data_IF_555546022750
#
_entry.id   IF_555546022750
#
_cell.length_a   1.000
_cell.length_b   1.000
_cell.length_c   1.000
_cell.angle_alpha   90.00
_cell.angle_beta   90.00
_cell.angle_gamma   90.00
#
_symmetry.space_group_name_H-M   'P 1'
#
loop_
_entity.id
_entity.type
_entity.pdbx_description
1 polymer ?
#
# COMPACT_ATOMS: atom_id res chain seq x y z
N UNK A 1 -24.34 -22.07 -22.57
CA UNK A 1 -24.16 -20.88 -22.73
C UNK A 1 -23.06 -20.73 -20.93
N UNK A 2 -21.89 -20.79 -21.59
CA UNK A 2 -20.92 -20.88 -21.15
C UNK A 2 -20.48 -18.95 -20.26
N UNK A 3 -21.09 -19.02 -19.07
CA UNK A 3 -21.17 -17.48 -18.61
C UNK A 3 -19.59 -17.62 -18.05
N UNK A 4 -18.64 -17.35 -18.97
CA UNK A 4 -17.12 -16.98 -18.63
C UNK A 4 -17.04 -15.25 -18.04
N UNK A 5 -17.17 -16.04 -16.79
CA UNK A 5 -17.36 -15.10 -15.31
C UNK A 5 -15.41 -14.07 -15.97
N UNK A 6 -16.39 -12.55 -16.30
CA UNK A 6 -14.92 -11.51 -15.98
C UNK A 6 -14.60 -12.26 -15.24
N UNK A 7 -13.03 -12.14 -15.64
CA UNK A 7 -11.79 -12.16 -14.57
C UNK A 7 -12.18 -10.65 -13.79
N UNK A 8 -12.19 -10.58 -12.38
CA UNK A 8 -12.75 -10.01 -11.06
C UNK A 8 -11.28 -9.23 -11.06
N UNK A 9 -10.98 -7.97 -11.58
CA UNK A 9 -10.23 -7.50 -11.68
C UNK A 9 -10.02 -7.19 -10.26
N UNK A 10 -9.13 -7.21 -9.65
CA UNK A 10 -8.65 -6.53 -8.21
C UNK A 10 -9.12 -5.40 -7.77
N UNK A 11 -9.70 -5.22 -6.85
CA UNK A 11 -10.61 -4.50 -6.04
C UNK A 11 -10.39 -4.41 -4.71
N UNK A 12 -9.79 -3.33 -4.22
CA UNK A 12 -9.50 -3.22 -2.68
C UNK A 12 -10.62 -3.00 -1.63
N UNK A 13 -11.35 -4.06 -0.75
CA UNK A 13 -12.36 -3.96 -0.11
C UNK A 13 -12.21 -3.02 1.01
N UNK A 14 -11.50 -2.59 0.99
CA UNK A 14 -10.44 -1.92 2.21
C UNK A 14 -10.07 -0.15 2.20
N UNK A 15 -9.86 0.33 2.91
CA UNK A 15 -9.30 1.92 2.55
C UNK A 15 -8.01 2.34 2.61
N UNK A 16 -8.25 3.08 0.94
CA UNK A 16 -6.83 3.35 0.34
C UNK A 16 -6.38 4.57 1.09
N UNK A 17 -5.09 4.88 1.57
CA UNK A 17 -4.48 6.20 2.19
C UNK A 17 -4.06 7.03 1.31
N UNK A 18 -4.72 7.82 0.70
CA UNK A 18 -3.96 9.30 -0.14
C UNK A 18 -2.50 9.41 1.02
N UNK A 19 -1.58 10.16 0.03
CA UNK A 19 -0.24 10.26 0.61
C UNK A 19 -0.35 11.54 1.54
N UNK A 20 -1.34 12.66 1.15
CA UNK A 20 -1.17 14.05 1.70
C UNK A 20 -2.43 14.00 2.13
N UNK A 21 -2.94 13.09 3.27
CA UNK A 21 -3.79 12.98 4.30
C UNK A 21 -2.99 13.52 6.15
N UNK A 22 -3.64 14.52 6.24
CA UNK A 22 -3.57 15.04 7.91
C UNK A 22 -3.11 13.48 8.74
N UNK A 23 -2.80 13.27 9.87
CA UNK A 23 -3.06 12.18 10.74
C UNK A 23 -4.35 12.41 10.97
N UNK A 24 -5.38 13.11 11.34
CA UNK A 24 -6.41 12.53 11.63
C UNK A 24 -7.86 12.31 10.95
N UNK A 25 -7.26 12.88 9.13
CA UNK A 25 -8.38 12.14 8.33
C UNK A 25 -8.05 10.73 8.09
N UNK A 26 -6.67 10.45 8.58
CA UNK A 26 -5.95 9.13 7.88
C UNK A 26 -6.82 7.78 9.55
N UNK A 27 -6.58 8.59 10.61
CA UNK A 27 -7.27 8.29 11.69
C UNK A 27 -8.89 8.02 11.32
N UNK A 28 -9.46 8.90 11.03
CA UNK A 28 -11.34 8.69 10.63
C UNK A 28 -11.32 7.60 9.86
N UNK A 29 -10.45 7.92 8.43
CA UNK A 29 -10.77 6.93 7.96
C UNK A 29 -10.25 5.49 7.94
N UNK A 30 -9.63 5.15 8.88
CA UNK A 30 -9.01 3.74 9.64
C UNK A 30 -10.25 3.41 10.29
N UNK A 31 -10.87 4.25 11.33
CA UNK A 31 -11.63 3.96 12.28
C UNK A 31 -13.02 3.79 11.52
N UNK A 32 -13.08 3.24 10.44
CA UNK A 32 -14.35 3.54 9.54
C UNK A 32 -13.96 2.15 9.17
N UNK A 33 -13.20 1.16 9.50
CA UNK A 33 -13.05 -0.10 8.97
C UNK A 33 -12.60 -0.61 9.90
N UNK A 34 -11.63 -0.88 11.15
CA UNK A 34 -11.98 -1.07 12.34
C UNK A 34 -10.87 -0.41 13.52
N UNK A 35 -11.03 -1.03 14.39
CA UNK A 35 -10.39 -0.09 15.74
C UNK A 35 -8.73 0.20 15.19
N UNK A 36 -8.59 1.54 15.72
CA UNK A 36 -7.52 1.76 15.46
C UNK A 36 -6.15 2.24 16.41
N UNK A 37 -5.41 1.41 16.31
CA UNK A 37 -3.97 1.22 17.29
C UNK A 37 -3.14 2.58 16.63
N UNK A 38 -2.61 3.40 17.62
CA UNK A 38 -1.54 4.36 17.66
C UNK A 38 -0.44 3.57 18.13
N UNK A 39 0.88 3.52 17.12
CA UNK A 39 2.28 2.97 18.43
C UNK A 39 3.07 4.51 18.22
N UNK A 40 3.93 4.96 19.19
CA UNK A 40 4.49 5.63 19.08
C UNK A 40 5.59 5.02 19.48
N UNK A 41 6.75 5.38 18.15
CA UNK A 41 8.04 4.11 18.07
C UNK A 41 9.21 5.50 18.70
N UNK A 42 9.55 5.57 20.11
CA UNK A 42 10.19 6.87 20.83
C UNK A 42 11.66 5.98 20.12
N UNK A 43 12.10 5.12 19.34
CA UNK A 43 13.10 4.96 19.37
C UNK A 43 13.84 5.30 17.73
N UNK A 44 13.28 5.50 16.85
CA UNK A 44 13.28 5.98 15.41
C UNK A 44 13.08 7.29 15.43
N UNK A 45 14.32 7.77 15.53
CA UNK A 45 14.49 9.55 14.85
C UNK A 45 13.30 10.36 13.85
N UNK A 46 12.83 9.39 12.77
CA UNK A 46 12.50 9.53 11.80
C UNK A 46 10.51 9.07 11.05
N UNK A 47 10.17 8.29 12.92
CA UNK A 47 9.38 8.17 12.54
C UNK A 47 8.55 8.63 14.21
N UNK A 48 7.55 9.80 13.85
CA UNK A 48 6.87 10.29 14.72
C UNK A 48 5.59 9.26 15.37
N UNK A 49 4.92 8.36 14.51
CA UNK A 49 4.36 7.29 15.62
C UNK A 49 3.50 6.74 13.78
N UNK A 50 2.97 6.03 14.20
CA UNK A 50 2.33 4.63 13.17
C UNK A 50 0.67 4.69 13.77
N UNK A 51 -0.10 4.13 12.63
CA UNK A 51 -1.47 3.45 12.43
C UNK A 51 -1.56 3.02 12.41
N UNK A 52 -2.04 1.53 13.25
CA UNK A 52 -2.57 0.15 12.74
C UNK A 52 -3.82 -0.24 13.22
N UNK A 53 -4.54 -1.07 12.01
CA UNK A 53 -6.10 -1.29 11.53
C UNK A 53 -5.47 -2.68 10.88
N UNK A 54 -6.66 -3.37 12.14
CA UNK A 54 -6.39 -4.69 11.33
C UNK A 54 -8.00 -5.42 11.69
N UNK A 55 -8.23 -6.11 10.36
CA UNK A 55 -9.94 -7.33 10.55
C UNK A 55 -9.11 -8.22 9.81
N UNK A 56 -10.40 -9.37 9.49
CA UNK A 56 -10.47 -10.47 8.84
C UNK A 56 -9.95 -10.33 7.36
N UNK A 57 -10.09 -9.14 6.84
CA UNK A 57 -9.91 -8.79 5.32
C UNK A 57 -7.97 -8.13 5.68
N UNK A 58 -7.80 -7.31 6.13
CA UNK A 58 -6.24 -7.07 6.21
C UNK A 58 -5.75 -6.60 7.10
N UNK A 59 -3.97 -6.43 7.20
CA UNK A 59 -3.76 -5.19 8.06
C UNK A 59 -3.35 -4.40 7.23
N UNK A 60 -3.32 -2.70 7.91
CA UNK A 60 -3.11 -1.64 7.34
C UNK A 60 -2.27 -0.90 7.98
N UNK A 61 -0.50 -0.41 8.13
CA UNK A 61 0.14 0.62 8.65
C UNK A 61 0.41 1.49 7.61
N UNK A 62 0.27 2.90 8.67
CA UNK A 62 0.29 4.13 8.07
C UNK A 62 1.43 4.60 8.88
N UNK A 63 2.14 4.88 8.30
CA UNK A 63 3.57 5.69 9.05
C UNK A 63 3.42 7.32 9.02
N UNK A 64 3.72 7.66 9.88
CA UNK A 64 3.97 9.45 9.74
C UNK A 64 5.51 9.99 10.33
N UNK A 65 6.23 10.78 9.55
CA UNK A 65 7.26 11.51 9.89
C UNK A 65 7.80 12.51 8.85
N UNK A 66 7.90 13.58 10.44
CA UNK A 66 7.39 14.70 9.57
C UNK A 66 6.07 14.94 9.05
N UNK A 67 6.73 15.44 7.47
CA UNK A 67 5.23 15.91 6.25
C UNK A 67 5.11 14.24 5.90
N UNK A 68 6.02 13.68 5.76
CA UNK A 68 5.94 12.32 5.16
C UNK A 68 4.86 11.05 5.44
N UNK A 69 4.20 11.13 4.89
CA UNK A 69 3.09 9.41 4.84
C UNK A 69 3.59 8.35 4.30
N UNK A 70 3.62 7.29 4.67
CA UNK A 70 3.84 6.54 4.23
C UNK A 70 2.46 4.91 4.52
N UNK A 71 2.25 4.25 3.61
CA UNK A 71 1.04 3.42 3.63
C UNK A 71 1.63 2.01 3.51
N UNK A 72 1.90 0.86 3.72
CA UNK A 72 1.88 -0.40 4.11
C UNK A 72 0.52 -1.40 4.20
N UNK A 73 0.22 -2.42 2.86
CA UNK A 73 -0.92 -2.98 3.14
C UNK A 73 -0.42 -4.46 2.98
N UNK A 74 -1.04 -5.43 4.00
CA UNK A 74 -0.40 -6.50 4.17
C UNK A 74 -1.26 -8.03 3.51
N UNK A 75 -2.58 -7.34 3.51
CA UNK A 75 -3.42 -8.35 3.06
C UNK A 75 -3.19 -10.20 3.04
N UNK A 76 -3.66 -10.32 4.26
CA UNK A 76 -2.96 -11.34 4.90
C UNK A 76 -3.52 -12.88 4.41
N UNK A 77 -4.36 -13.00 3.18
CA UNK A 77 -4.62 -14.05 2.24
C UNK A 77 -5.53 -13.64 1.20
N UNK A 78 -6.43 -13.36 1.24
CA UNK A 78 -7.52 -13.21 0.08
C UNK A 78 -6.68 -12.84 -1.44
N UNK A 79 -5.37 -12.36 -1.68
CA UNK A 79 -5.06 -12.34 -3.03
C UNK A 79 -3.57 -12.44 -3.33
N UNK A 80 -2.93 -13.09 -2.17
CA UNK A 80 -1.69 -13.60 -2.14
C UNK A 80 -1.78 -15.49 -2.98
N UNK A 81 -3.01 -15.78 -3.00
CA UNK A 81 -3.01 -16.97 -2.68
C UNK A 81 -2.57 -17.92 -4.28
N UNK A 82 -2.15 -16.95 -5.59
CA UNK A 82 -1.39 -17.62 -6.47
C UNK A 82 -0.88 -16.50 -7.15
N UNK A 83 0.21 -16.27 -7.70
CA UNK A 83 0.57 -15.49 -9.04
C UNK A 83 0.52 -14.89 -9.69
N UNK A 84 -0.97 -15.17 -10.04
CA UNK A 84 -1.59 -14.28 -11.06
C UNK A 84 -2.80 -12.99 -10.22
N UNK A 85 -2.68 -13.53 -8.83
CA UNK A 85 -3.77 -13.13 -8.26
C UNK A 85 -2.36 -11.47 -7.58
N UNK A 86 -1.83 -12.09 -7.37
CA UNK A 86 -0.77 -11.17 -6.35
C UNK A 86 -0.47 -10.08 -7.93
N UNK A 87 0.29 -10.28 -9.12
CA UNK A 87 0.35 -9.79 -10.43
C UNK A 87 -1.35 -8.53 -10.79
N UNK A 88 -2.21 -9.51 -10.78
CA UNK A 88 -3.46 -8.30 -10.33
C UNK A 88 -4.03 -7.64 -9.55
N UNK A 89 -2.99 -7.96 -8.28
CA UNK A 89 -2.67 -6.62 -7.30
C UNK A 89 -1.79 -5.67 -7.18
N UNK A 90 -0.76 -6.55 -7.87
CA UNK A 90 0.64 -5.23 -8.34
C UNK A 90 -0.25 -4.01 -8.95
N UNK A 91 -0.70 -4.70 -10.53
CA UNK A 91 -1.28 -3.73 -10.94
C UNK A 91 -2.16 -2.90 -11.15
N UNK A 92 -3.15 -3.48 -10.16
CA UNK A 92 -4.00 -2.38 -9.45
C UNK A 92 -3.41 -1.25 -9.33
N UNK A 93 -2.53 -1.09 -7.98
CA UNK A 93 -1.79 -0.23 -7.38
C UNK A 93 -0.82 0.32 -8.61
N UNK A 94 -0.30 -0.01 -9.14
CA UNK A 94 0.43 0.53 -10.10
C UNK A 94 -0.44 1.65 -11.05
N UNK A 95 -1.59 1.15 -11.42
CA UNK A 95 -2.73 1.50 -12.14
C UNK A 95 -3.33 2.99 -11.47
N UNK A 96 -3.19 2.45 -10.15
CA UNK A 96 -3.87 3.21 -9.12
C UNK A 96 -3.33 4.78 -8.68
N UNK A 97 -2.01 4.57 -8.93
CA UNK A 97 -0.98 5.65 -8.15
C UNK A 97 -0.33 6.26 -9.75
N UNK A 98 -0.51 5.76 -10.46
CA UNK A 98 0.12 6.49 -12.07
C UNK A 98 -0.07 5.66 -12.96
N UNK A 99 0.40 5.79 -14.50
CA UNK A 99 0.31 5.07 -15.44
C UNK A 99 1.14 4.24 -15.63
N UNK A 100 1.52 3.23 -16.47
CA UNK A 100 3.23 2.57 -16.80
C UNK A 100 4.12 3.15 -17.16
N UNK A 101 4.23 4.53 -17.95
CA UNK A 101 5.24 5.36 -18.46
C UNK A 101 5.29 6.00 -17.30
N UNK A 102 4.85 6.28 -16.39
CA UNK A 102 5.43 7.42 -15.15
C UNK A 102 6.29 6.84 -14.66
N UNK A 103 6.43 5.28 -14.43
CA UNK A 103 7.57 4.30 -13.69
C UNK A 103 8.20 4.13 -14.54
N UNK A 104 9.54 4.45 -14.17
CA UNK A 104 10.98 4.04 -14.60
C UNK A 104 11.34 1.93 -14.48
N UNK A 105 12.33 1.94 -15.12
CA UNK A 105 12.93 0.26 -15.13
C UNK A 105 12.13 0.11 -13.49
N UNK A 106 12.00 -0.95 -12.96
CA UNK A 106 11.84 -1.83 -11.54
C UNK A 106 13.02 -2.27 -11.38
N UNK A 107 13.61 -2.04 -9.88
CA UNK A 107 14.39 -2.55 -8.99
C UNK A 107 14.13 -3.93 -8.83
N UNK A 108 14.66 -5.24 -8.75
CA UNK A 108 14.22 -6.66 -8.24
C UNK A 108 15.58 -6.99 -7.30
N UNK A 109 15.03 -7.21 -5.93
CA UNK A 109 16.31 -7.27 -5.05
C UNK A 109 15.99 -9.11 -4.48
N UNK A 110 14.97 -10.15 -5.51
CA UNK A 110 15.23 -11.04 -4.81
C UNK A 110 14.22 -11.34 -4.10
N UNK A 111 13.89 -10.30 -2.99
CA UNK A 111 13.13 -10.46 -1.80
C UNK A 111 11.55 -9.10 -2.07
N UNK A 112 12.31 -8.25 -2.72
CA UNK A 112 11.26 -7.11 -3.34
C UNK A 112 11.41 -6.37 -4.44
N UNK A 113 10.43 -5.91 -5.20
CA UNK A 113 10.39 -4.80 -6.43
C UNK A 113 9.86 -3.23 -5.97
N UNK A 114 10.77 -2.58 -6.24
CA UNK A 114 10.72 -1.49 -6.48
C UNK A 114 10.30 -0.42 -7.64
N UNK A 115 9.50 0.04 -7.98
CA UNK A 115 8.62 1.14 -8.70
C UNK A 115 8.55 2.43 -8.03
N UNK A 116 9.54 3.19 -9.50
CA UNK A 116 9.62 4.68 -8.64
C UNK A 116 9.17 5.66 -9.90
N UNK A 117 8.15 6.31 -9.15
CA UNK A 117 7.23 7.48 -10.49
C UNK A 117 7.78 8.38 -9.68
N UNK A 118 8.66 9.26 -11.02
CA UNK A 118 9.36 10.28 -10.85
C UNK A 118 8.35 11.25 -10.89
N UNK A 119 7.06 11.61 -11.87
CA UNK A 119 6.48 12.66 -12.33
C UNK A 119 5.33 12.69 -10.64
N UNK A 120 4.98 11.96 -10.45
CA UNK A 120 4.00 12.16 -8.79
C UNK A 120 4.80 11.73 -7.72
N UNK A 121 6.42 11.74 -7.87
CA UNK A 121 7.13 11.83 -6.66
C UNK A 121 6.63 10.51 -5.33
N UNK A 122 6.64 9.16 -5.97
CA UNK A 122 6.19 8.29 -5.15
C UNK A 122 6.96 6.98 -5.32
N UNK A 123 7.05 6.15 -4.53
CA UNK A 123 7.60 4.66 -4.73
C UNK A 123 6.60 3.75 -4.59
N UNK A 124 6.14 2.38 -5.07
CA UNK A 124 5.63 1.36 -4.61
C UNK A 124 6.46 0.14 -4.23
N UNK A 125 6.46 -0.38 -2.99
CA UNK A 125 7.64 -1.32 -3.25
C UNK A 125 6.73 -2.63 -3.15
N UNK A 126 6.88 -3.94 -3.44
CA UNK A 126 6.43 -4.88 -3.75
C UNK A 126 6.74 -6.39 -3.16
N UNK A 127 6.43 -6.85 -1.80
CA UNK A 127 7.08 -8.01 -1.15
C UNK A 127 6.53 -9.23 -2.04
N UNK A 128 7.45 -9.78 -2.41
CA UNK A 128 7.57 -11.39 -3.36
C UNK A 128 7.21 -12.08 -2.25
N UNK A 129 7.23 -12.79 -1.36
CA UNK A 129 6.73 -13.61 -0.42
C UNK A 129 5.40 -13.50 -0.07
N UNK A 130 5.17 -12.43 0.84
CA UNK A 130 3.84 -12.14 1.47
C UNK A 130 3.06 -11.20 0.92
N UNK A 131 3.42 -10.99 -0.28
CA UNK A 131 2.81 -9.86 -1.52
C UNK A 131 2.17 -8.04 -0.47
N UNK A 132 3.20 -8.15 0.16
CA UNK A 132 3.32 -6.96 0.93
C UNK A 132 3.25 -5.48 -0.15
N UNK A 133 2.37 -4.85 -0.11
CA UNK A 133 2.36 -3.52 -0.93
C UNK A 133 2.49 -2.11 0.20
N UNK A 134 3.75 -1.26 -0.31
CA UNK A 134 3.74 0.02 0.90
C UNK A 134 4.11 0.71 -0.83
N UNK A 135 3.40 1.87 -0.14
CA UNK A 135 3.28 3.06 -0.93
C UNK A 135 4.17 3.93 0.19
N UNK A 136 5.14 4.87 -1.29
CA UNK A 136 5.64 5.78 0.04
C UNK A 136 5.69 7.27 -0.59
N UNK A 137 5.39 8.43 -0.34
CA UNK A 137 5.61 9.58 -0.79
C UNK A 137 7.29 10.23 -0.57
N UNK A 138 7.30 10.39 -1.74
CA UNK A 138 8.83 10.90 -1.76
C UNK A 138 9.15 12.44 -2.53
N UNK A 139 8.16 13.17 -1.93
CA UNK A 139 7.94 14.24 -1.81
C UNK A 139 9.11 15.06 -1.44
N UNK A 140 10.52 15.36 -1.56
CA UNK A 140 11.59 16.36 -1.11
C UNK A 140 12.72 15.34 -0.71
N UNK A 141 12.82 14.28 -1.12
CA UNK A 141 14.19 13.51 -1.51
C UNK A 141 15.11 14.02 -2.55
#
# INVERSE_FOLDING_TARGET
>A
MFNIFKKVKFEPEFPIIELDLTPDKVFRKLSTFSSVERIEDSSKKDIDFEFVVENDVTRIHVGFANDRVSYINYLTDQFNSSENEKAEKLNWFLEYYGSKEEYGEPNNTAYMIFFHNTKSKLSIVYGLHMGAIRVNNLADA
#
